data_IF_430660243024
#
_entry.id   IF_430660243024
#
_cell.length_a   1.000
_cell.length_b   1.000
_cell.length_c   1.000
_cell.angle_alpha   90.00
_cell.angle_beta   90.00
_cell.angle_gamma   90.00
#
_symmetry.space_group_name_H-M   'P 1'
#
loop_
_entity.id
_entity.type
_entity.pdbx_description
1 polymer ?
2 non-polymer ?
3 water ?
#
# COMPACT_ATOMS: atom_id res chain seq x y z
N UNK A 1 -8.23 -0.78 -16.30
CA UNK A 1 -8.49 -1.31 -14.96
C UNK A 1 -8.18 -0.28 -13.88
N UNK A 2 -9.11 -0.11 -12.95
CA UNK A 2 -8.90 0.77 -11.81
C UNK A 2 -8.53 -0.05 -10.58
N UNK A 3 -7.36 0.21 -10.00
CA UNK A 3 -6.85 -0.61 -8.91
C UNK A 3 -6.57 0.21 -7.65
N UNK A 4 -7.06 -0.28 -6.53
CA UNK A 4 -6.82 0.35 -5.23
C UNK A 4 -6.56 -0.71 -4.16
N UNK A 5 -5.46 -0.55 -3.43
CA UNK A 5 -5.15 -1.44 -2.34
C UNK A 5 -5.48 -0.77 -1.01
N UNK A 6 -6.28 -1.45 -0.19
CA UNK A 6 -6.69 -0.89 1.09
C UNK A 6 -6.13 -1.73 2.24
N UNK A 7 -5.77 -1.06 3.33
CA UNK A 7 -5.13 -1.72 4.46
C UNK A 7 -5.91 -1.53 5.76
N UNK A 8 -6.16 -2.62 6.47
CA UNK A 8 -6.82 -2.56 7.77
C UNK A 8 -5.82 -2.84 8.89
N UNK A 9 -5.41 -1.78 9.58
CA UNK A 9 -4.35 -1.86 10.58
C UNK A 9 -4.65 -2.83 11.72
N UNK A 10 -5.92 -2.99 12.05
CA UNK A 10 -6.33 -3.85 13.16
C UNK A 10 -5.96 -5.32 12.91
N UNK A 11 -6.18 -5.79 11.70
CA UNK A 11 -5.94 -7.19 11.37
C UNK A 11 -4.84 -7.36 10.33
N UNK A 12 -4.24 -6.24 9.91
CA UNK A 12 -3.21 -6.22 8.88
C UNK A 12 -3.71 -6.83 7.57
N UNK A 13 -5.01 -6.70 7.33
CA UNK A 13 -5.64 -7.28 6.15
C UNK A 13 -5.60 -6.34 4.95
N UNK A 14 -5.28 -6.88 3.79
CA UNK A 14 -5.31 -6.12 2.54
C UNK A 14 -6.64 -6.32 1.82
N UNK A 15 -7.34 -5.22 1.56
CA UNK A 15 -8.56 -5.25 0.75
C UNK A 15 -8.24 -4.69 -0.62
N UNK A 16 -8.75 -5.34 -1.67
CA UNK A 16 -8.45 -4.91 -3.03
C UNK A 16 -9.69 -4.49 -3.80
N UNK A 17 -9.65 -3.27 -4.32
CA UNK A 17 -10.74 -2.74 -5.14
C UNK A 17 -10.34 -2.73 -6.61
N UNK A 18 -11.02 -3.55 -7.41
CA UNK A 18 -10.76 -3.60 -8.84
C UNK A 18 -11.99 -3.12 -9.61
N UNK A 19 -11.81 -2.10 -10.44
CA UNK A 19 -12.90 -1.54 -11.21
C UNK A 19 -12.74 -1.74 -12.70
N UNK A 20 -13.85 -1.99 -13.38
CA UNK A 20 -13.85 -2.12 -14.84
C UNK A 20 -14.11 -0.77 -15.48
N UNK A 21 -13.15 -0.28 -16.27
CA UNK A 21 -13.26 1.04 -16.87
C UNK A 21 -14.39 1.13 -17.90
N UNK A 22 -14.81 -0.02 -18.41
CA UNK A 22 -15.89 -0.07 -19.38
C UNK A 22 -17.26 0.05 -18.72
N UNK A 23 -17.61 -0.97 -17.93
CA UNK A 23 -18.94 -1.05 -17.33
C UNK A 23 -19.04 -0.30 -16.00
N UNK A 24 -17.91 0.18 -15.49
CA UNK A 24 -17.82 0.86 -14.20
C UNK A 24 -18.24 -0.05 -13.05
N UNK A 25 -18.15 -1.36 -13.28
CA UNK A 25 -18.45 -2.34 -12.23
C UNK A 25 -17.21 -2.60 -11.39
N UNK A 26 -17.39 -2.70 -10.08
CA UNK A 26 -16.27 -2.87 -9.17
C UNK A 26 -16.43 -4.11 -8.31
N UNK A 27 -15.30 -4.64 -7.84
CA UNK A 27 -15.29 -5.79 -6.95
C UNK A 27 -14.35 -5.55 -5.77
N UNK A 28 -14.80 -5.90 -4.58
CA UNK A 28 -13.96 -5.81 -3.39
C UNK A 28 -13.51 -7.21 -2.99
N UNK A 29 -12.19 -7.40 -2.91
CA UNK A 29 -11.64 -8.68 -2.50
C UNK A 29 -11.21 -8.63 -1.03
N UNK A 30 -11.77 -9.53 -0.22
CA UNK A 30 -11.55 -9.59 1.22
C UNK A 30 -11.78 -8.25 1.92
N UNK A 31 -13.03 -7.74 1.88
CA UNK A 31 -13.32 -6.49 2.59
C UNK A 31 -13.58 -6.72 4.08
N UNK A 32 -13.22 -5.74 4.90
CA UNK A 32 -13.38 -5.85 6.35
C UNK A 32 -14.61 -5.09 6.83
N UNK A 33 -15.35 -5.70 7.75
CA UNK A 33 -16.61 -5.16 8.26
C UNK A 33 -16.50 -3.75 8.82
N UNK A 34 -15.40 -3.49 9.53
CA UNK A 34 -15.19 -2.18 10.14
C UNK A 34 -14.90 -1.10 9.10
N UNK A 35 -14.54 -1.53 7.89
CA UNK A 35 -14.12 -0.59 6.85
C UNK A 35 -15.16 -0.46 5.73
N UNK A 36 -16.40 -0.85 6.02
CA UNK A 36 -17.48 -0.80 5.03
C UNK A 36 -17.68 0.61 4.48
N UNK A 37 -17.79 1.59 5.38
CA UNK A 37 -18.02 2.98 4.99
C UNK A 37 -16.85 3.52 4.17
N UNK A 38 -15.63 3.16 4.55
CA UNK A 38 -14.44 3.57 3.80
C UNK A 38 -14.48 3.01 2.38
N UNK A 39 -14.74 1.71 2.28
CA UNK A 39 -14.75 1.02 1.00
C UNK A 39 -15.80 1.58 0.04
N UNK A 40 -17.03 1.72 0.53
CA UNK A 40 -18.12 2.23 -0.29
C UNK A 40 -17.88 3.68 -0.71
N UNK A 41 -17.26 4.46 0.17
CA UNK A 41 -16.92 5.84 -0.14
C UNK A 41 -15.90 5.91 -1.27
N UNK A 42 -14.95 4.99 -1.25
CA UNK A 42 -13.92 4.92 -2.30
C UNK A 42 -14.54 4.48 -3.63
N UNK A 43 -15.47 3.54 -3.57
CA UNK A 43 -16.13 3.03 -4.76
C UNK A 43 -16.94 4.13 -5.45
N UNK A 44 -17.68 4.89 -4.66
CA UNK A 44 -18.53 5.96 -5.19
C UNK A 44 -17.71 7.08 -5.80
N UNK A 45 -16.66 7.50 -5.09
CA UNK A 45 -15.85 8.63 -5.51
C UNK A 45 -14.98 8.31 -6.72
N UNK A 46 -14.75 7.03 -6.96
CA UNK A 46 -14.03 6.60 -8.16
C UNK A 46 -15.01 6.39 -9.31
N UNK A 47 -16.27 6.73 -9.07
CA UNK A 47 -17.34 6.56 -10.05
C UNK A 47 -17.44 5.13 -10.52
N UNK A 48 -17.61 4.22 -9.57
CA UNK A 48 -17.82 2.81 -9.86
C UNK A 48 -19.06 2.32 -9.11
N UNK A 49 -19.46 1.08 -9.38
CA UNK A 49 -20.58 0.47 -8.66
C UNK A 49 -20.19 -0.93 -8.21
N UNK A 50 -20.26 -1.16 -6.91
CA UNK A 50 -19.91 -2.46 -6.34
C UNK A 50 -20.92 -3.52 -6.77
N UNK A 51 -20.49 -4.45 -7.60
CA UNK A 51 -21.37 -5.50 -8.09
C UNK A 51 -20.92 -6.88 -7.60
N UNK A 52 -19.69 -6.96 -7.11
CA UNK A 52 -19.14 -8.23 -6.65
C UNK A 52 -18.30 -8.08 -5.39
N UNK A 53 -18.26 -9.14 -4.58
CA UNK A 53 -17.38 -9.21 -3.42
C UNK A 53 -16.74 -10.60 -3.34
N UNK A 54 -15.42 -10.64 -3.41
CA UNK A 54 -14.71 -11.91 -3.35
C UNK A 54 -14.13 -12.16 -1.97
N UNK A 55 -14.19 -13.42 -1.53
CA UNK A 55 -13.46 -13.85 -0.34
C UNK A 55 -12.50 -14.96 -0.72
N UNK A 56 -11.22 -14.74 -0.44
CA UNK A 56 -10.20 -15.75 -0.75
C UNK A 56 -10.41 -17.00 0.10
N UNK A 57 -10.81 -16.78 1.36
CA UNK A 57 -11.05 -17.89 2.29
C UNK A 57 -11.83 -17.40 3.51
N UNK A 58 -12.33 -18.34 4.30
CA UNK A 58 -12.96 -17.99 5.57
C UNK A 58 -11.89 -17.47 6.53
N UNK A 59 -12.03 -16.20 6.93
CA UNK A 59 -11.00 -15.54 7.72
C UNK A 59 -11.15 -15.82 9.22
N UNK A 60 -10.04 -15.76 9.94
CA UNK A 60 -10.03 -16.02 11.37
C UNK A 60 -9.43 -14.84 12.15
N UNK A 61 -9.19 -13.74 11.43
CA UNK A 61 -8.55 -12.57 12.01
C UNK A 61 -9.46 -11.35 11.95
N UNK A 62 -10.46 -11.41 11.07
CA UNK A 62 -11.39 -10.30 10.91
C UNK A 62 -12.74 -10.79 10.40
N UNK A 63 -13.77 -9.98 10.62
CA UNK A 63 -15.09 -10.28 10.10
C UNK A 63 -15.21 -9.75 8.66
N UNK A 64 -15.61 -10.62 7.74
CA UNK A 64 -15.78 -10.20 6.36
C UNK A 64 -16.94 -9.21 6.24
N UNK A 65 -16.90 -8.37 5.21
CA UNK A 65 -17.94 -7.36 5.02
C UNK A 65 -18.89 -7.75 3.89
N UNK A 66 -18.65 -8.93 3.31
CA UNK A 66 -19.43 -9.41 2.17
C UNK A 66 -20.93 -9.38 2.43
N UNK A 67 -21.33 -9.82 3.62
CA UNK A 67 -22.74 -9.83 3.98
C UNK A 67 -23.32 -8.44 4.13
N UNK A 68 -22.60 -7.59 4.87
CA UNK A 68 -23.02 -6.21 5.09
C UNK A 68 -23.06 -5.43 3.78
N UNK A 69 -22.09 -5.69 2.91
CA UNK A 69 -22.04 -5.03 1.61
C UNK A 69 -23.19 -5.49 0.73
N UNK A 70 -23.53 -6.78 0.81
CA UNK A 70 -24.63 -7.32 0.01
C UNK A 70 -25.96 -6.68 0.39
N UNK A 71 -26.10 -6.31 1.65
CA UNK A 71 -27.32 -5.66 2.13
C UNK A 71 -27.45 -4.25 1.56
N UNK A 72 -26.31 -3.60 1.36
CA UNK A 72 -26.30 -2.19 0.97
C UNK A 72 -26.35 -1.97 -0.55
N UNK A 73 -25.68 -2.83 -1.31
CA UNK A 73 -25.60 -2.62 -2.75
C UNK A 73 -26.02 -3.84 -3.56
N UNK A 74 -26.53 -4.86 -2.88
CA UNK A 74 -27.00 -6.09 -3.53
C UNK A 74 -25.91 -6.72 -4.40
N UNK A 75 -24.66 -6.62 -3.96
CA UNK A 75 -23.53 -7.17 -4.69
C UNK A 75 -23.52 -8.69 -4.62
N UNK A 76 -22.90 -9.32 -5.61
CA UNK A 76 -22.77 -10.77 -5.63
C UNK A 76 -21.59 -11.22 -4.78
N UNK A 77 -21.85 -12.09 -3.82
CA UNK A 77 -20.78 -12.64 -2.99
C UNK A 77 -20.22 -13.91 -3.61
N UNK A 78 -18.89 -13.94 -3.77
CA UNK A 78 -18.22 -15.08 -4.38
C UNK A 78 -17.26 -15.72 -3.37
N UNK A 79 -17.23 -17.05 -3.34
CA UNK A 79 -16.34 -17.77 -2.46
C UNK A 79 -16.13 -19.21 -2.91
N UNK A 80 -15.31 -19.94 -2.16
CA UNK A 80 -15.06 -21.34 -2.46
C UNK A 80 -16.29 -22.19 -2.17
N UNK A 81 -16.38 -23.34 -2.85
CA UNK A 81 -17.48 -24.27 -2.61
C UNK A 81 -17.42 -24.84 -1.20
N UNK A 82 -16.23 -24.79 -0.61
CA UNK A 82 -16.03 -25.25 0.77
C UNK A 82 -16.09 -24.08 1.74
N UNK A 83 -16.51 -22.92 1.26
CA UNK A 83 -16.56 -21.73 2.08
C UNK A 83 -17.94 -21.46 2.66
N UNK A 84 -18.33 -20.20 2.71
CA UNK A 84 -19.63 -19.81 3.23
C UNK A 84 -20.75 -20.30 2.31
N UNK A 85 -21.75 -20.95 2.91
CA UNK A 85 -22.86 -21.51 2.15
C UNK A 85 -23.79 -20.42 1.64
N UNK A 86 -23.78 -19.27 2.29
CA UNK A 86 -24.66 -18.16 1.94
C UNK A 86 -24.07 -17.31 0.82
N UNK A 87 -22.92 -17.71 0.31
CA UNK A 87 -22.33 -17.06 -0.84
C UNK A 87 -23.17 -17.35 -2.09
N UNK A 88 -23.44 -16.33 -2.88
CA UNK A 88 -24.27 -16.47 -4.08
C UNK A 88 -23.61 -17.34 -5.13
N UNK A 89 -22.35 -17.04 -5.43
CA UNK A 89 -21.58 -17.81 -6.40
C UNK A 89 -20.43 -18.57 -5.72
N UNK A 90 -20.52 -19.89 -5.72
CA UNK A 90 -19.47 -20.72 -5.15
C UNK A 90 -18.63 -21.34 -6.25
N UNK A 91 -17.34 -21.06 -6.23
CA UNK A 91 -16.45 -21.45 -7.33
C UNK A 91 -15.42 -22.50 -6.94
N UNK A 92 -14.88 -23.16 -7.97
CA UNK A 92 -13.80 -24.13 -7.78
C UNK A 92 -12.71 -23.88 -8.83
N UNK A 93 -11.69 -24.72 -8.84
CA UNK A 93 -10.58 -24.57 -9.77
C UNK A 93 -11.05 -24.66 -11.22
N UNK A 94 -10.63 -23.71 -12.04
CA UNK A 94 -10.99 -23.70 -13.45
C UNK A 94 -12.13 -22.75 -13.77
N UNK A 95 -12.93 -22.42 -12.76
CA UNK A 95 -14.06 -21.51 -12.95
C UNK A 95 -13.59 -20.10 -13.29
N UNK A 96 -14.53 -19.29 -13.79
CA UNK A 96 -14.25 -17.90 -14.09
C UNK A 96 -15.36 -17.00 -13.53
N UNK A 97 -14.97 -15.83 -13.05
CA UNK A 97 -15.94 -14.86 -12.55
C UNK A 97 -15.87 -13.56 -13.34
N UNK A 98 -16.95 -13.23 -14.03
CA UNK A 98 -17.01 -12.03 -14.84
C UNK A 98 -17.43 -10.81 -14.02
N UNK A 99 -16.57 -9.80 -13.98
CA UNK A 99 -16.92 -8.52 -13.36
C UNK A 99 -16.86 -7.44 -14.43
N UNK A 100 -17.97 -7.28 -15.15
CA UNK A 100 -18.00 -6.40 -16.30
C UNK A 100 -17.14 -6.99 -17.41
N UNK A 101 -16.14 -6.23 -17.85
CA UNK A 101 -15.22 -6.70 -18.88
C UNK A 101 -14.06 -7.47 -18.25
N UNK A 102 -14.00 -7.48 -16.93
CA UNK A 102 -12.95 -8.16 -16.20
C UNK A 102 -13.25 -9.65 -16.04
N UNK A 103 -12.26 -10.48 -16.35
CA UNK A 103 -12.42 -11.93 -16.23
C UNK A 103 -11.43 -12.50 -15.22
N UNK A 104 -11.95 -12.87 -14.04
CA UNK A 104 -11.12 -13.47 -13.00
C UNK A 104 -11.10 -15.00 -13.13
N UNK A 105 -9.90 -15.55 -13.19
CA UNK A 105 -9.75 -17.01 -13.22
C UNK A 105 -9.50 -17.54 -11.82
N UNK A 106 -10.32 -18.52 -11.41
CA UNK A 106 -10.25 -19.06 -10.06
C UNK A 106 -9.22 -20.18 -9.95
N UNK A 107 -8.29 -20.02 -9.01
CA UNK A 107 -7.28 -21.04 -8.74
C UNK A 107 -7.45 -21.61 -7.35
N UNK A 108 -7.65 -22.93 -7.25
CA UNK A 108 -7.75 -23.59 -5.97
C UNK A 108 -6.38 -23.66 -5.30
N UNK A 109 -6.23 -22.97 -4.18
CA UNK A 109 -4.96 -22.97 -3.46
C UNK A 109 -5.14 -23.29 -1.97
N UNK A 110 -5.53 -24.53 -1.66
CA UNK A 110 -5.72 -24.91 -0.25
C UNK A 110 -4.39 -25.09 0.47
N UNK A 111 -4.44 -25.15 1.80
CA UNK A 111 -3.24 -25.29 2.61
C UNK A 111 -3.34 -24.48 3.89
N UNK A 112 -3.54 -23.18 3.75
CA UNK A 112 -3.85 -22.32 4.89
C UNK A 112 -5.20 -22.76 5.45
N UNK A 113 -6.20 -22.78 4.58
CA UNK A 113 -7.49 -23.38 4.88
C UNK A 113 -7.86 -24.28 3.71
N UNK A 114 -8.87 -25.12 3.90
CA UNK A 114 -9.28 -26.05 2.85
C UNK A 114 -10.13 -25.36 1.79
N UNK A 115 -10.59 -24.15 2.10
CA UNK A 115 -11.43 -23.40 1.18
C UNK A 115 -10.69 -22.19 0.60
N UNK A 116 -9.37 -22.16 0.77
CA UNK A 116 -8.57 -21.06 0.25
C UNK A 116 -8.47 -21.13 -1.27
N UNK A 117 -8.71 -20.00 -1.92
CA UNK A 117 -8.58 -19.89 -3.37
C UNK A 117 -7.82 -18.63 -3.74
N UNK A 118 -7.38 -18.57 -5.00
CA UNK A 118 -6.69 -17.39 -5.51
C UNK A 118 -7.37 -16.88 -6.78
N UNK A 119 -7.38 -15.56 -6.96
CA UNK A 119 -8.01 -14.97 -8.14
C UNK A 119 -6.96 -14.41 -9.10
N UNK A 120 -6.88 -15.02 -10.28
CA UNK A 120 -5.93 -14.58 -11.30
C UNK A 120 -6.56 -13.55 -12.23
N UNK A 121 -5.97 -12.35 -12.26
CA UNK A 121 -6.43 -11.30 -13.15
C UNK A 121 -5.29 -10.82 -14.04
N UNK A 122 -5.05 -11.54 -15.12
CA UNK A 122 -4.02 -11.19 -16.08
C UNK A 122 -2.62 -11.14 -15.50
N UNK A 123 -2.14 -9.92 -15.25
CA UNK A 123 -0.77 -9.71 -14.81
C UNK A 123 -0.60 -9.87 -13.30
N UNK A 124 -1.70 -10.09 -12.59
CA UNK A 124 -1.64 -10.16 -11.14
C UNK A 124 -2.55 -11.24 -10.57
N UNK A 125 -2.20 -11.73 -9.38
CA UNK A 125 -2.98 -12.75 -8.71
C UNK A 125 -3.19 -12.40 -7.23
N UNK A 126 -4.42 -12.59 -6.75
CA UNK A 126 -4.74 -12.32 -5.36
C UNK A 126 -4.79 -13.63 -4.58
N UNK A 127 -3.81 -13.85 -3.73
CA UNK A 127 -3.52 -15.17 -3.18
C UNK A 127 -4.00 -15.39 -1.75
N UNK A 128 -4.56 -14.36 -1.13
CA UNK A 128 -5.03 -14.47 0.24
C UNK A 128 -3.89 -14.78 1.20
N UNK A 129 -4.06 -15.85 1.98
CA UNK A 129 -3.03 -16.26 2.93
C UNK A 129 -2.24 -17.48 2.46
N UNK A 130 -2.47 -17.89 1.22
CA UNK A 130 -1.71 -19.01 0.66
C UNK A 130 -0.27 -18.58 0.44
N UNK A 131 -0.07 -17.58 -0.42
CA UNK A 131 1.25 -17.02 -0.67
C UNK A 131 1.33 -15.59 -0.17
N UNK A 132 2.22 -15.34 0.78
CA UNK A 132 2.44 -14.00 1.31
C UNK A 132 3.75 -13.43 0.79
N UNK A 133 4.04 -12.18 1.15
CA UNK A 133 5.32 -11.59 0.83
C UNK A 133 6.42 -12.22 1.67
N UNK A 134 7.28 -12.99 1.02
CA UNK A 134 8.36 -13.71 1.69
C UNK A 134 7.83 -14.63 2.79
N UNK A 135 6.72 -15.31 2.52
CA UNK A 135 6.15 -16.21 3.49
C UNK A 135 4.85 -16.87 3.06
N UNK A 136 4.14 -17.44 4.03
CA UNK A 136 2.88 -18.12 3.77
C UNK A 136 2.04 -18.21 5.05
N UNK A 137 0.75 -18.46 4.89
CA UNK A 137 -0.13 -18.58 6.03
C UNK A 137 0.12 -19.83 6.84
N UNK A 138 -0.28 -19.82 8.12
CA UNK A 138 -0.12 -20.96 8.98
C UNK A 138 -1.05 -22.10 8.55
N UNK A 139 -0.70 -23.33 8.91
CA UNK A 139 -1.44 -24.50 8.46
C UNK A 139 -1.95 -25.37 9.61
N UNK A 140 -2.06 -24.78 10.79
CA UNK A 140 -2.42 -25.53 11.98
C UNK A 140 -3.87 -25.32 12.43
N UNK A 141 -4.63 -24.54 11.66
CA UNK A 141 -6.03 -24.29 11.98
C UNK A 141 -6.91 -24.32 10.73
N UNK A 142 -8.22 -24.36 10.95
CA UNK A 142 -9.21 -24.36 9.88
C UNK A 142 -8.97 -25.46 8.85
N UNK A 143 -8.65 -26.65 9.34
CA UNK A 143 -8.35 -27.81 8.50
C UNK A 143 -7.22 -27.52 7.52
N UNK A 144 -6.23 -26.76 7.99
CA UNK A 144 -5.05 -26.46 7.18
C UNK A 144 -4.20 -27.70 6.97
N UNK A 145 -3.36 -27.67 5.94
CA UNK A 145 -2.51 -28.80 5.64
C UNK A 145 -1.22 -28.36 4.94
N UNK A 146 -0.09 -28.57 5.61
CA UNK A 146 1.21 -28.13 5.10
C UNK A 146 1.55 -28.77 3.75
N UNK A 147 1.26 -30.06 3.63
CA UNK A 147 1.52 -30.78 2.38
C UNK A 147 0.70 -30.20 1.25
N UNK A 148 -0.55 -29.88 1.54
CA UNK A 148 -1.46 -29.30 0.55
C UNK A 148 -0.99 -27.91 0.13
N UNK A 149 -0.54 -27.11 1.09
CA UNK A 149 -0.06 -25.76 0.82
C UNK A 149 1.18 -25.79 -0.06
N UNK A 150 2.00 -26.82 0.10
CA UNK A 150 3.20 -26.96 -0.71
C UNK A 150 2.83 -27.18 -2.17
N UNK A 151 1.76 -27.92 -2.40
CA UNK A 151 1.27 -28.17 -3.75
C UNK A 151 0.68 -26.89 -4.36
N UNK A 152 -0.06 -26.15 -3.55
CA UNK A 152 -0.68 -24.90 -3.99
C UNK A 152 0.36 -23.86 -4.38
N UNK A 153 1.47 -23.85 -3.66
CA UNK A 153 2.55 -22.89 -3.91
C UNK A 153 3.36 -23.28 -5.13
N UNK A 154 3.94 -24.47 -5.10
CA UNK A 154 4.88 -24.92 -6.12
C UNK A 154 4.23 -25.31 -7.45
N UNK A 155 3.04 -25.92 -7.39
CA UNK A 155 2.43 -26.47 -8.59
C UNK A 155 1.34 -25.58 -9.18
N UNK A 156 0.69 -24.78 -8.34
CA UNK A 156 -0.41 -23.95 -8.80
C UNK A 156 0.00 -22.49 -9.00
N UNK A 157 0.66 -21.92 -8.01
CA UNK A 157 1.03 -20.50 -8.06
C UNK A 157 2.37 -20.26 -8.74
N UNK A 158 3.36 -21.11 -8.47
CA UNK A 158 4.70 -20.89 -9.00
C UNK A 158 4.79 -21.23 -10.49
N UNK A 159 3.75 -21.84 -11.05
CA UNK A 159 3.72 -22.15 -12.47
C UNK A 159 3.21 -20.96 -13.28
N UNK A 160 2.68 -19.96 -12.58
CA UNK A 160 2.29 -18.70 -13.20
C UNK A 160 3.52 -18.00 -13.74
N UNK A 161 3.35 -17.13 -14.76
CA UNK A 161 4.47 -16.38 -15.32
C UNK A 161 5.26 -15.61 -14.26
N UNK A 162 6.57 -15.47 -14.48
CA UNK A 162 7.46 -14.87 -13.48
C UNK A 162 7.07 -13.44 -13.12
N UNK A 163 6.67 -12.65 -14.12
CA UNK A 163 6.37 -11.23 -13.92
C UNK A 163 5.02 -11.00 -13.24
N UNK A 164 4.27 -12.08 -12.99
CA UNK A 164 2.97 -11.96 -12.34
C UNK A 164 3.09 -11.35 -10.95
N UNK A 165 2.32 -10.30 -10.70
CA UNK A 165 2.33 -9.64 -9.41
C UNK A 165 1.49 -10.41 -8.40
N UNK A 166 1.97 -10.49 -7.17
CA UNK A 166 1.26 -11.20 -6.12
C UNK A 166 0.75 -10.25 -5.04
N UNK A 167 -0.57 -10.17 -4.90
CA UNK A 167 -1.19 -9.32 -3.90
C UNK A 167 -1.79 -10.16 -2.77
N UNK A 168 -1.06 -10.25 -1.64
CA UNK A 168 -1.42 -11.11 -0.51
C UNK A 168 -2.58 -10.58 0.31
N UNK A 169 -3.16 -11.45 1.13
CA UNK A 169 -4.28 -11.07 1.98
C UNK A 169 -3.82 -10.35 3.24
N UNK A 170 -2.56 -10.56 3.61
CA UNK A 170 -2.00 -9.91 4.80
C UNK A 170 -0.53 -9.57 4.64
N UNK A 171 -0.08 -8.64 5.47
CA UNK A 171 1.35 -8.39 5.67
C UNK A 171 1.52 -7.65 6.99
N UNK A 172 2.56 -8.02 7.73
CA UNK A 172 2.78 -7.46 9.06
C UNK A 172 4.08 -6.67 9.12
N UNK A 173 4.70 -6.44 7.97
CA UNK A 173 5.99 -5.76 7.93
C UNK A 173 6.01 -4.60 6.93
N UNK A 174 4.85 -4.26 6.39
CA UNK A 174 4.72 -3.08 5.54
C UNK A 174 4.93 -3.30 4.06
N UNK A 175 5.06 -4.55 3.65
CA UNK A 175 5.17 -4.87 2.23
C UNK A 175 3.78 -4.94 1.62
N UNK A 176 3.63 -4.39 0.41
CA UNK A 176 2.32 -4.30 -0.22
C UNK A 176 2.14 -5.28 -1.37
N UNK A 177 3.25 -5.68 -1.98
CA UNK A 177 3.18 -6.55 -3.16
C UNK A 177 4.51 -7.29 -3.37
N UNK A 178 4.40 -8.48 -3.96
CA UNK A 178 5.58 -9.22 -4.42
C UNK A 178 5.29 -9.78 -5.80
N UNK A 179 6.16 -10.65 -6.29
CA UNK A 179 5.95 -11.30 -7.57
C UNK A 179 6.35 -12.77 -7.53
N UNK A 180 5.87 -13.54 -8.49
CA UNK A 180 6.16 -14.97 -8.56
C UNK A 180 7.67 -15.23 -8.66
N UNK A 181 8.34 -14.46 -9.51
CA UNK A 181 9.79 -14.59 -9.69
C UNK A 181 10.52 -14.36 -8.37
N UNK A 182 10.09 -13.36 -7.61
CA UNK A 182 10.68 -13.07 -6.31
C UNK A 182 10.53 -14.23 -5.34
N UNK A 183 9.32 -14.79 -5.28
CA UNK A 183 9.01 -15.83 -4.31
C UNK A 183 9.64 -17.17 -4.67
N UNK A 184 9.82 -17.42 -5.97
CA UNK A 184 10.47 -18.66 -6.41
C UNK A 184 11.94 -18.67 -6.05
N UNK A 185 12.48 -17.50 -5.70
CA UNK A 185 13.90 -17.38 -5.38
C UNK A 185 14.15 -17.09 -3.90
N UNK A 186 13.31 -16.28 -3.29
CA UNK A 186 13.62 -15.73 -1.98
C UNK A 186 12.63 -16.10 -0.87
N UNK A 187 11.65 -16.95 -1.17
CA UNK A 187 10.74 -17.43 -0.14
C UNK A 187 11.47 -18.37 0.81
N UNK A 188 11.63 -17.96 2.07
CA UNK A 188 12.46 -18.66 3.06
C UNK A 188 11.97 -20.06 3.43
N UNK A 189 10.71 -20.38 3.11
CA UNK A 189 10.15 -21.67 3.51
C UNK A 189 10.00 -22.65 2.35
N UNK A 190 10.04 -22.14 1.12
CA UNK A 190 9.79 -22.98 -0.05
C UNK A 190 11.00 -23.09 -0.96
N UNK A 191 11.66 -21.97 -1.22
CA UNK A 191 12.80 -21.93 -2.12
C UNK A 191 13.96 -22.78 -1.58
N UNK A 192 14.27 -23.86 -2.28
CA UNK A 192 15.33 -24.76 -1.87
C UNK A 192 14.87 -25.78 -0.85
N UNK A 193 13.57 -25.77 -0.56
CA UNK A 193 13.00 -26.69 0.41
C UNK A 193 12.15 -27.75 -0.28
N UNK A 194 12.29 -28.99 0.17
CA UNK A 194 11.45 -30.08 -0.30
C UNK A 194 10.10 -30.04 0.42
N UNK A 195 9.20 -30.94 0.05
CA UNK A 195 7.89 -31.02 0.70
C UNK A 195 8.05 -31.31 2.19
N UNK A 196 8.85 -32.32 2.50
CA UNK A 196 9.06 -32.76 3.88
C UNK A 196 9.72 -31.66 4.71
N UNK A 197 10.65 -30.94 4.10
CA UNK A 197 11.31 -29.83 4.76
C UNK A 197 10.31 -28.73 5.07
N UNK A 198 9.45 -28.43 4.11
CA UNK A 198 8.41 -27.42 4.29
C UNK A 198 7.39 -27.84 5.36
N UNK A 199 7.05 -29.12 5.36
CA UNK A 199 6.10 -29.65 6.34
C UNK A 199 6.66 -29.58 7.75
N UNK A 200 7.94 -29.93 7.90
CA UNK A 200 8.58 -29.93 9.21
C UNK A 200 8.66 -28.52 9.80
N UNK A 201 8.82 -27.53 8.93
CA UNK A 201 8.87 -26.14 9.38
C UNK A 201 7.52 -25.68 9.91
N UNK A 202 6.47 -25.92 9.14
CA UNK A 202 5.12 -25.47 9.50
C UNK A 202 4.57 -26.18 10.73
N UNK A 203 4.92 -27.46 10.88
CA UNK A 203 4.40 -28.26 11.98
C UNK A 203 5.05 -27.89 13.32
N UNK A 204 6.21 -27.22 13.24
CA UNK A 204 6.93 -26.80 14.44
C UNK A 204 7.16 -25.29 14.49
N UNK A 205 6.12 -24.53 14.18
CA UNK A 205 6.22 -23.07 14.18
C UNK A 205 5.90 -22.51 15.56
N UNK A 206 5.08 -23.25 16.32
CA UNK A 206 4.70 -22.89 17.68
C UNK A 206 4.16 -21.47 17.79
N UNK A 207 3.07 -21.21 17.07
CA UNK A 207 2.44 -19.89 17.07
C UNK A 207 1.21 -19.88 17.98
N UNK A 208 0.96 -18.75 18.64
CA UNK A 208 -0.24 -18.62 19.48
C UNK A 208 -1.52 -18.72 18.67
N UNK A 209 -2.58 -19.21 19.30
CA UNK A 209 -3.88 -19.33 18.66
C UNK A 209 -4.32 -17.98 18.10
N UNK A 210 -4.87 -17.97 16.88
CA UNK A 210 -5.41 -16.74 16.28
C UNK A 210 -6.39 -16.04 17.22
N UNK A 211 -6.22 -14.73 17.39
CA UNK A 211 -6.98 -13.96 18.36
C UNK A 211 -8.50 -14.11 18.21
N UNK A 212 -8.99 -13.93 17.00
CA UNK A 212 -10.43 -13.85 16.76
C UNK A 212 -11.01 -15.09 16.11
N UNK A 213 -10.23 -16.18 16.11
CA UNK A 213 -10.60 -17.37 15.33
C UNK A 213 -11.92 -18.00 15.77
N UNK A 214 -12.23 -17.96 17.07
CA UNK A 214 -13.46 -18.57 17.56
C UNK A 214 -14.66 -17.66 17.31
N UNK A 215 -14.40 -16.40 17.01
CA UNK A 215 -15.45 -15.43 16.74
C UNK A 215 -15.60 -15.18 15.24
N UNK A 216 -14.46 -15.06 14.55
CA UNK A 216 -14.46 -14.71 13.14
C UNK A 216 -14.93 -15.85 12.24
N UNK A 217 -14.42 -17.05 12.50
CA UNK A 217 -14.74 -18.21 11.66
C UNK A 217 -16.24 -18.52 11.60
N UNK A 218 -16.94 -18.59 12.76
CA UNK A 218 -18.38 -18.84 12.63
C UNK A 218 -19.12 -17.69 11.96
N UNK A 219 -18.69 -16.46 12.24
CA UNK A 219 -19.32 -15.29 11.65
C UNK A 219 -19.12 -15.25 10.14
N UNK A 220 -17.91 -15.51 9.69
CA UNK A 220 -17.58 -15.48 8.27
C UNK A 220 -18.18 -16.66 7.50
N UNK A 221 -18.59 -17.69 8.22
CA UNK A 221 -19.34 -18.78 7.61
C UNK A 221 -20.72 -18.28 7.19
N UNK A 222 -21.21 -17.28 7.91
CA UNK A 222 -22.50 -16.65 7.59
C UNK A 222 -22.28 -15.30 6.92
N UNK A 223 -21.18 -15.18 6.18
CA UNK A 223 -20.81 -13.95 5.49
C UNK A 223 -20.74 -12.74 6.43
N UNK A 224 -20.30 -12.97 7.66
CA UNK A 224 -20.15 -11.90 8.62
C UNK A 224 -21.44 -11.54 9.32
N UNK A 225 -22.05 -12.52 9.98
CA UNK A 225 -23.27 -12.30 10.75
C UNK A 225 -23.10 -12.76 12.19
N UNK B 1 9.74 0.88 -15.43
CA UNK B 1 9.77 1.37 -14.06
C UNK B 1 9.36 0.29 -13.07
N UNK B 2 10.19 0.06 -12.06
CA UNK B 2 9.86 -0.86 -10.98
C UNK B 2 9.37 -0.08 -9.77
N UNK B 3 8.13 -0.34 -9.36
CA UNK B 3 7.52 0.43 -8.29
C UNK B 3 7.13 -0.44 -7.08
N UNK B 4 7.54 0.01 -5.90
CA UNK B 4 7.21 -0.67 -4.66
C UNK B 4 6.86 0.35 -3.57
N UNK B 5 5.72 0.17 -2.92
CA UNK B 5 5.30 1.04 -1.84
C UNK B 5 5.50 0.34 -0.50
N UNK B 6 6.19 0.99 0.42
CA UNK B 6 6.46 0.41 1.72
C UNK B 6 5.81 1.22 2.84
N UNK B 7 5.36 0.53 3.88
CA UNK B 7 4.63 1.16 4.97
C UNK B 7 5.30 0.93 6.32
N UNK B 8 5.47 2.00 7.08
CA UNK B 8 6.03 1.90 8.43
C UNK B 8 4.94 2.17 9.47
N UNK B 9 4.50 1.10 10.13
CA UNK B 9 3.35 1.16 11.03
C UNK B 9 3.50 2.15 12.19
N UNK B 10 4.72 2.27 12.72
CA UNK B 10 4.96 3.12 13.88
C UNK B 10 4.71 4.60 13.60
N UNK B 11 5.00 5.03 12.38
CA UNK B 11 4.87 6.43 12.01
C UNK B 11 3.87 6.64 10.89
N UNK B 12 3.28 5.55 10.40
CA UNK B 12 2.36 5.57 9.27
C UNK B 12 2.98 6.22 8.03
N UNK B 13 4.29 6.06 7.89
CA UNK B 13 5.03 6.67 6.79
C UNK B 13 5.09 5.76 5.57
N UNK B 14 4.86 6.33 4.39
CA UNK B 14 5.02 5.61 3.14
C UNK B 14 6.39 5.84 2.53
N UNK B 15 7.14 4.75 2.33
CA UNK B 15 8.42 4.81 1.63
C UNK B 15 8.21 4.31 0.21
N UNK B 16 8.83 4.98 -0.77
CA UNK B 16 8.64 4.59 -2.16
C UNK B 16 9.94 4.19 -2.83
N UNK B 17 9.94 2.99 -3.40
CA UNK B 17 11.08 2.48 -4.13
C UNK B 17 10.81 2.51 -5.63
N UNK B 18 11.54 3.35 -6.34
CA UNK B 18 11.41 3.42 -7.79
C UNK B 18 12.70 2.97 -8.47
N UNK B 19 12.59 1.94 -9.30
CA UNK B 19 13.76 1.40 -9.98
C UNK B 19 13.71 1.60 -11.48
N UNK B 20 14.86 1.93 -12.07
CA UNK B 20 14.98 2.08 -13.51
C UNK B 20 15.28 0.73 -14.15
N UNK B 21 14.44 0.31 -15.08
CA UNK B 21 14.61 -1.00 -15.71
C UNK B 21 15.85 -1.05 -16.59
N UNK B 22 16.27 0.11 -17.09
CA UNK B 22 17.43 0.19 -17.98
C UNK B 22 18.74 0.05 -17.19
N UNK B 23 19.01 1.03 -16.33
CA UNK B 23 20.28 1.11 -15.63
C UNK B 23 20.29 0.36 -14.31
N UNK B 24 19.13 -0.17 -13.92
CA UNK B 24 18.93 -0.85 -12.65
C UNK B 24 19.23 0.05 -11.46
N UNK B 25 19.19 1.36 -11.67
CA UNK B 25 19.36 2.32 -10.58
C UNK B 25 18.04 2.51 -9.83
N UNK B 26 18.12 2.58 -8.51
CA UNK B 26 16.93 2.70 -7.69
C UNK B 26 17.00 3.91 -6.77
N UNK B 27 15.83 4.42 -6.38
CA UNK B 27 15.74 5.54 -5.46
C UNK B 27 14.72 5.25 -4.36
N UNK B 28 15.05 5.62 -3.14
CA UNK B 28 14.11 5.51 -2.03
C UNK B 28 13.60 6.88 -1.62
N UNK B 29 12.29 7.07 -1.64
CA UNK B 29 11.70 8.34 -1.22
C UNK B 29 11.15 8.23 0.20
N UNK B 30 11.63 9.10 1.07
CA UNK B 30 11.28 9.11 2.50
C UNK B 30 11.48 7.74 3.17
N UNK B 31 12.74 7.25 3.22
CA UNK B 31 12.98 5.99 3.91
C UNK B 31 13.09 6.15 5.42
N UNK B 32 12.68 5.13 6.16
CA UNK B 32 12.69 5.18 7.62
C UNK B 32 13.89 4.41 8.18
N UNK B 33 14.57 5.02 9.15
CA UNK B 33 15.80 4.47 9.73
C UNK B 33 15.61 3.05 10.29
N UNK B 34 14.47 2.80 10.91
CA UNK B 34 14.20 1.51 11.51
C UNK B 34 13.91 0.44 10.45
N UNK B 35 13.75 0.88 9.21
CA UNK B 35 13.40 -0.02 8.11
C UNK B 35 14.51 -0.14 7.07
N UNK B 36 15.72 0.24 7.46
CA UNK B 36 16.86 0.23 6.55
C UNK B 36 17.11 -1.17 5.97
N UNK B 37 17.13 -2.17 6.84
CA UNK B 37 17.39 -3.55 6.43
C UNK B 37 16.31 -4.07 5.48
N UNK B 38 15.06 -3.73 5.77
CA UNK B 38 13.95 -4.11 4.91
C UNK B 38 14.10 -3.50 3.52
N UNK B 39 14.39 -2.20 3.49
CA UNK B 39 14.51 -1.45 2.24
C UNK B 39 15.65 -1.99 1.37
N UNK B 40 16.82 -2.17 1.97
CA UNK B 40 17.99 -2.64 1.25
C UNK B 40 17.80 -4.07 0.73
N UNK B 41 17.10 -4.89 1.52
CA UNK B 41 16.83 -6.27 1.12
C UNK B 41 15.90 -6.30 -0.09
N UNK B 42 14.97 -5.36 -0.15
CA UNK B 42 14.05 -5.26 -1.27
C UNK B 42 14.75 -4.79 -2.54
N UNK B 43 15.67 -3.85 -2.37
CA UNK B 43 16.44 -3.32 -3.49
C UNK B 43 17.29 -4.40 -4.13
N UNK B 44 17.96 -5.19 -3.30
CA UNK B 44 18.84 -6.26 -3.77
C UNK B 44 18.06 -7.37 -4.46
N UNK B 45 16.97 -7.81 -3.83
CA UNK B 45 16.18 -8.92 -4.35
C UNK B 45 15.41 -8.55 -5.62
N UNK B 46 15.27 -7.26 -5.88
CA UNK B 46 14.65 -6.81 -7.12
C UNK B 46 15.72 -6.53 -8.18
N UNK B 47 16.96 -6.91 -7.86
CA UNK B 47 18.11 -6.70 -8.73
C UNK B 47 18.26 -5.24 -9.12
N UNK B 48 18.36 -4.39 -8.10
CA UNK B 48 18.58 -2.96 -8.31
C UNK B 48 19.73 -2.48 -7.42
N UNK B 49 20.20 -1.27 -7.70
CA UNK B 49 21.23 -0.65 -6.86
C UNK B 49 20.78 0.73 -6.41
N UNK B 50 20.75 0.94 -5.09
CA UNK B 50 20.35 2.23 -4.55
C UNK B 50 21.38 3.29 -4.84
N UNK B 51 21.02 4.26 -5.67
CA UNK B 51 21.93 5.34 -6.03
C UNK B 51 21.45 6.68 -5.48
N UNK B 52 20.15 6.78 -5.24
CA UNK B 52 19.56 8.03 -4.76
C UNK B 52 18.62 7.83 -3.58
N UNK B 53 18.52 8.85 -2.73
CA UNK B 53 17.55 8.87 -1.64
C UNK B 53 16.90 10.24 -1.57
N UNK B 54 15.58 10.28 -1.79
CA UNK B 54 14.86 11.55 -1.75
C UNK B 54 14.16 11.74 -0.41
N UNK B 55 14.11 12.98 0.05
CA UNK B 55 13.26 13.33 1.18
C UNK B 55 12.38 14.52 0.83
N UNK B 56 11.07 14.35 0.94
CA UNK B 56 10.12 15.39 0.60
C UNK B 56 10.27 16.59 1.52
N UNK B 57 10.53 16.33 2.80
CA UNK B 57 10.71 17.39 3.79
C UNK B 57 11.37 16.85 5.05
N UNK B 58 11.80 17.75 5.93
CA UNK B 58 12.31 17.36 7.23
C UNK B 58 11.17 16.82 8.08
N UNK B 59 11.25 15.54 8.42
CA UNK B 59 10.16 14.85 9.10
C UNK B 59 10.17 15.09 10.61
N UNK B 60 8.98 15.09 11.20
CA UNK B 60 8.83 15.32 12.63
C UNK B 60 8.13 14.14 13.30
N UNK B 61 8.08 13.02 12.58
CA UNK B 61 7.38 11.84 13.07
C UNK B 61 8.27 10.60 13.03
N UNK B 62 9.38 10.70 12.29
CA UNK B 62 10.32 9.60 12.17
C UNK B 62 11.70 10.11 11.78
N UNK B 63 12.72 9.31 12.07
CA UNK B 63 14.08 9.64 11.66
C UNK B 63 14.34 9.12 10.26
N UNK B 64 14.82 9.99 9.38
CA UNK B 64 15.11 9.60 8.01
C UNK B 64 16.28 8.61 7.96
N UNK B 65 16.31 7.80 6.90
CA UNK B 65 17.35 6.79 6.75
C UNK B 65 18.39 7.21 5.71
N UNK B 66 18.21 8.40 5.17
CA UNK B 66 19.07 8.91 4.10
C UNK B 66 20.56 8.86 4.45
N UNK B 67 20.89 9.26 5.68
CA UNK B 67 22.27 9.25 6.12
C UNK B 67 22.82 7.84 6.28
N UNK B 68 22.05 6.98 6.95
CA UNK B 68 22.46 5.59 7.16
C UNK B 68 22.59 4.86 5.83
N UNK B 69 21.67 5.14 4.91
CA UNK B 69 21.71 4.55 3.58
C UNK B 69 22.92 5.04 2.80
N UNK B 70 23.27 6.32 2.98
CA UNK B 70 24.42 6.89 2.31
C UNK B 70 25.71 6.23 2.80
N UNK B 71 25.72 5.81 4.06
CA UNK B 71 26.89 5.14 4.64
C UNK B 71 27.12 3.77 3.99
N UNK B 72 26.03 3.08 3.68
CA UNK B 72 26.12 1.70 3.18
C UNK B 72 26.34 1.60 1.67
N UNK B 73 25.55 2.35 0.90
CA UNK B 73 25.61 2.21 -0.55
C UNK B 73 26.10 3.47 -1.25
N UNK B 74 26.57 4.43 -0.47
CA UNK B 74 27.10 5.69 -1.02
C UNK B 74 26.08 6.40 -1.91
N UNK B 75 24.80 6.27 -1.55
CA UNK B 75 23.73 6.84 -2.34
C UNK B 75 23.73 8.36 -2.26
N UNK B 76 23.25 9.00 -3.31
CA UNK B 76 23.13 10.45 -3.36
C UNK B 76 21.88 10.92 -2.61
N UNK B 77 22.06 11.71 -1.57
CA UNK B 77 20.94 12.24 -0.81
C UNK B 77 20.41 13.52 -1.46
N UNK B 78 19.13 13.54 -1.79
CA UNK B 78 18.52 14.69 -2.42
C UNK B 78 17.47 15.31 -1.50
N UNK B 79 17.45 16.63 -1.40
CA UNK B 79 16.51 17.32 -0.54
C UNK B 79 16.31 18.76 -0.95
N UNK B 80 15.45 19.47 -0.23
CA UNK B 80 15.17 20.88 -0.54
C UNK B 80 16.34 21.73 -0.07
N UNK B 81 16.44 22.92 -0.66
CA UNK B 81 17.49 23.88 -0.33
C UNK B 81 17.32 24.40 1.09
N UNK B 82 16.11 24.24 1.61
CA UNK B 82 15.79 24.67 2.96
C UNK B 82 15.83 23.49 3.92
N UNK B 83 16.19 22.34 3.38
CA UNK B 83 16.23 21.10 4.16
C UNK B 83 17.58 20.85 4.82
N UNK B 84 17.93 19.57 4.94
CA UNK B 84 19.20 19.19 5.54
C UNK B 84 20.37 19.74 4.75
N UNK B 85 21.35 20.31 5.46
CA UNK B 85 22.50 20.91 4.82
C UNK B 85 23.47 19.85 4.29
N UNK B 86 23.47 18.68 4.93
CA UNK B 86 24.36 17.60 4.55
C UNK B 86 23.85 16.79 3.36
N UNK B 87 22.71 17.20 2.81
CA UNK B 87 22.20 16.59 1.58
C UNK B 87 23.14 16.93 0.44
N UNK B 88 23.46 15.92 -0.38
CA UNK B 88 24.40 16.10 -1.49
C UNK B 88 23.83 17.01 -2.59
N UNK B 89 22.60 16.73 -3.00
CA UNK B 89 21.94 17.53 -4.02
C UNK B 89 20.74 18.27 -3.43
N UNK B 90 20.84 19.59 -3.35
CA UNK B 90 19.75 20.42 -2.87
C UNK B 90 19.01 21.07 -4.03
N UNK B 91 17.71 20.79 -4.14
CA UNK B 91 16.93 21.22 -5.30
C UNK B 91 15.87 22.25 -4.96
N UNK B 92 15.42 22.95 -6.00
CA UNK B 92 14.33 23.92 -5.88
C UNK B 92 13.33 23.70 -7.01
N UNK B 93 12.32 24.56 -7.09
CA UNK B 93 11.29 24.42 -8.11
C UNK B 93 11.86 24.58 -9.51
N UNK B 94 11.55 23.62 -10.38
CA UNK B 94 12.01 23.66 -11.76
C UNK B 94 13.17 22.72 -12.03
N UNK B 95 13.88 22.34 -10.97
CA UNK B 95 15.03 21.45 -11.11
C UNK B 95 14.60 20.03 -11.49
N UNK B 96 15.57 19.24 -11.95
CA UNK B 96 15.32 17.84 -12.30
C UNK B 96 16.36 16.95 -11.65
N UNK B 97 15.92 15.79 -11.17
CA UNK B 97 16.84 14.79 -10.62
C UNK B 97 16.74 13.50 -11.43
N UNK B 98 17.85 13.08 -12.00
CA UNK B 98 17.87 11.90 -12.85
C UNK B 98 18.39 10.67 -12.11
N UNK B 99 17.53 9.65 -12.01
CA UNK B 99 17.91 8.36 -11.47
C UNK B 99 18.00 7.36 -12.61
N UNK B 100 19.17 7.25 -13.21
CA UNK B 100 19.33 6.48 -14.43
C UNK B 100 18.62 7.18 -15.56
N UNK B 101 17.62 6.52 -16.14
CA UNK B 101 16.84 7.12 -17.21
C UNK B 101 15.52 7.68 -16.68
N UNK B 102 15.34 7.62 -15.36
CA UNK B 102 14.19 8.20 -14.71
C UNK B 102 14.41 9.69 -14.47
N UNK B 103 13.48 10.51 -14.92
CA UNK B 103 13.61 11.95 -14.77
C UNK B 103 12.55 12.51 -13.81
N UNK B 104 12.97 12.77 -12.58
CA UNK B 104 12.08 13.37 -11.58
C UNK B 104 12.10 14.89 -11.67
N UNK B 105 10.92 15.48 -11.86
CA UNK B 105 10.79 16.93 -11.84
C UNK B 105 10.44 17.41 -10.44
N UNK B 106 11.18 18.38 -9.94
CA UNK B 106 10.99 18.88 -8.59
C UNK B 106 9.94 19.99 -8.55
N UNK B 107 8.95 19.82 -7.67
CA UNK B 107 7.91 20.82 -7.48
C UNK B 107 7.95 21.36 -6.06
N UNK B 108 8.13 22.67 -5.93
CA UNK B 108 8.12 23.31 -4.62
C UNK B 108 6.70 23.37 -4.06
N UNK B 109 6.46 22.65 -2.97
CA UNK B 109 5.15 22.64 -2.34
C UNK B 109 5.22 22.88 -0.84
N UNK B 110 5.46 24.14 -0.43
CA UNK B 110 5.53 24.46 1.00
C UNK B 110 4.17 24.35 1.70
N UNK B 111 4.11 24.85 2.93
CA UNK B 111 2.86 24.92 3.67
C UNK B 111 2.87 24.04 4.89
N UNK B 112 3.11 22.74 4.69
CA UNK B 112 3.34 21.82 5.80
C UNK B 112 4.63 22.23 6.49
N UNK B 113 5.71 22.25 5.71
CA UNK B 113 6.97 22.82 6.15
C UNK B 113 7.46 23.76 5.06
N UNK B 114 8.43 24.61 5.37
CA UNK B 114 8.94 25.56 4.39
C UNK B 114 9.88 24.89 3.40
N UNK B 115 10.26 23.64 3.70
CA UNK B 115 11.17 22.90 2.82
C UNK B 115 10.48 21.72 2.15
N UNK B 116 9.16 21.69 2.23
CA UNK B 116 8.39 20.60 1.61
C UNK B 116 8.39 20.73 0.09
N UNK B 117 8.74 19.64 -0.58
CA UNK B 117 8.71 19.60 -2.04
C UNK B 117 8.00 18.35 -2.52
N UNK B 118 7.72 18.30 -3.82
CA UNK B 118 7.09 17.14 -4.43
C UNK B 118 7.87 16.67 -5.66
N UNK B 119 7.90 15.36 -5.88
CA UNK B 119 8.62 14.79 -7.01
C UNK B 119 7.67 14.27 -8.07
N UNK B 120 7.73 14.85 -9.27
CA UNK B 120 6.88 14.44 -10.37
C UNK B 120 7.57 13.42 -11.27
N UNK B 121 7.01 12.23 -11.36
CA UNK B 121 7.54 11.19 -12.24
C UNK B 121 6.46 10.74 -13.22
N UNK B 122 6.36 11.44 -14.34
CA UNK B 122 5.40 11.10 -15.38
C UNK B 122 3.96 11.12 -14.93
N UNK B 123 3.41 9.93 -14.72
CA UNK B 123 1.99 9.77 -14.42
C UNK B 123 1.69 9.85 -12.92
N UNK B 124 2.72 10.06 -12.11
CA UNK B 124 2.54 10.09 -10.67
C UNK B 124 3.40 11.14 -9.98
N UNK B 125 2.94 11.59 -8.82
CA UNK B 125 3.65 12.60 -8.05
C UNK B 125 3.73 12.18 -6.57
N UNK B 126 4.90 12.38 -5.97
CA UNK B 126 5.10 12.06 -4.57
C UNK B 126 5.09 13.36 -3.76
N UNK B 127 4.02 13.54 -2.97
CA UNK B 127 3.70 14.85 -2.41
C UNK B 127 4.07 15.03 -0.94
N UNK B 128 4.59 13.99 -0.31
CA UNK B 128 4.93 14.05 1.10
C UNK B 128 3.70 14.33 1.96
N UNK B 129 3.78 15.39 2.78
CA UNK B 129 2.67 15.77 3.64
C UNK B 129 1.93 17.01 3.14
N UNK B 130 2.27 17.45 1.94
CA UNK B 130 1.57 18.58 1.33
C UNK B 130 0.15 18.17 0.99
N UNK B 131 0.03 17.18 0.10
CA UNK B 131 -1.28 16.64 -0.26
C UNK B 131 -1.40 15.18 0.18
N UNK B 132 -2.41 14.89 0.99
CA UNK B 132 -2.66 13.55 1.48
C UNK B 132 -3.92 12.97 0.84
N UNK B 133 -4.23 11.72 1.15
CA UNK B 133 -5.47 11.13 0.70
C UNK B 133 -6.64 11.74 1.46
N UNK B 134 -7.45 12.53 0.76
CA UNK B 134 -8.58 13.25 1.35
C UNK B 134 -8.14 14.11 2.53
N UNK B 135 -7.02 14.81 2.37
CA UNK B 135 -6.52 15.67 3.43
C UNK B 135 -5.19 16.34 3.11
N UNK B 136 -4.57 16.88 4.16
CA UNK B 136 -3.29 17.57 4.03
C UNK B 136 -2.58 17.67 5.38
N UNK B 137 -1.26 17.89 5.34
CA UNK B 137 -0.49 17.98 6.55
C UNK B 137 -0.83 19.21 7.38
N UNK B 138 -0.53 19.15 8.67
CA UNK B 138 -0.77 20.28 9.57
C UNK B 138 0.21 21.42 9.28
N UNK B 139 -0.21 22.65 9.58
CA UNK B 139 0.58 23.82 9.22
C UNK B 139 0.97 24.68 10.43
N UNK B 140 0.98 24.07 11.61
CA UNK B 140 1.23 24.82 12.84
C UNK B 140 2.60 24.54 13.45
N UNK B 141 3.48 23.90 12.68
CA UNK B 141 4.83 23.61 13.16
C UNK B 141 5.87 23.73 12.06
N UNK B 142 7.14 23.72 12.47
CA UNK B 142 8.31 23.88 11.60
C UNK B 142 8.08 24.80 10.40
N UNK B 143 7.79 26.07 10.70
CA UNK B 143 7.59 27.10 9.69
C UNK B 143 6.46 26.79 8.72
N UNK B 144 5.44 26.10 9.20
CA UNK B 144 4.27 25.80 8.40
C UNK B 144 3.45 27.06 8.15
N UNK B 145 2.71 27.07 7.05
CA UNK B 145 1.88 28.21 6.70
C UNK B 145 0.68 27.81 5.85
N UNK B 146 -0.51 27.93 6.42
CA UNK B 146 -1.75 27.51 5.75
C UNK B 146 -1.96 28.22 4.43
N UNK B 147 -1.61 29.50 4.38
CA UNK B 147 -1.74 30.29 3.16
C UNK B 147 -0.86 29.72 2.06
N UNK B 148 0.37 29.38 2.41
CA UNK B 148 1.31 28.79 1.46
C UNK B 148 0.83 27.42 0.97
N UNK B 149 0.33 26.61 1.90
CA UNK B 149 -0.13 25.26 1.56
C UNK B 149 -1.30 25.31 0.59
N UNK B 150 -2.20 26.29 0.78
CA UNK B 150 -3.33 26.45 -0.11
C UNK B 150 -2.86 26.73 -1.53
N UNK B 151 -1.81 27.53 -1.65
CA UNK B 151 -1.24 27.85 -2.95
C UNK B 151 -0.55 26.64 -3.57
N UNK B 152 0.12 25.86 -2.73
CA UNK B 152 0.84 24.68 -3.18
C UNK B 152 -0.11 23.62 -3.72
N UNK B 153 -1.29 23.53 -3.12
CA UNK B 153 -2.29 22.56 -3.54
C UNK B 153 -2.99 22.99 -4.81
N UNK B 154 -3.55 24.20 -4.79
CA UNK B 154 -4.39 24.69 -5.87
C UNK B 154 -3.61 25.12 -7.12
N UNK B 155 -2.45 25.74 -6.93
CA UNK B 155 -1.72 26.32 -8.05
C UNK B 155 -0.61 25.41 -8.58
N UNK B 156 -0.03 24.60 -7.70
CA UNK B 156 1.11 23.77 -8.09
C UNK B 156 0.71 22.32 -8.38
N UNK B 157 -0.07 21.73 -7.48
CA UNK B 157 -0.42 20.32 -7.59
C UNK B 157 -1.70 20.08 -8.38
N UNK B 158 -2.73 20.87 -8.14
CA UNK B 158 -4.03 20.67 -8.79
C UNK B 158 -4.01 21.06 -10.27
N UNK B 159 -2.94 21.71 -10.71
CA UNK B 159 -2.80 22.08 -12.11
C UNK B 159 -2.17 20.95 -12.91
N UNK B 160 -1.70 19.92 -12.21
CA UNK B 160 -1.21 18.70 -12.85
C UNK B 160 -2.39 17.98 -13.51
N UNK B 161 -2.12 17.13 -14.51
CA UNK B 161 -3.19 16.38 -15.17
C UNK B 161 -4.08 15.61 -14.19
N UNK B 162 -5.37 15.52 -14.50
CA UNK B 162 -6.34 14.87 -13.63
C UNK B 162 -5.97 13.42 -13.31
N UNK B 163 -5.47 12.71 -14.32
CA UNK B 163 -5.20 11.28 -14.19
C UNK B 163 -3.92 11.00 -13.37
N UNK B 164 -3.23 12.06 -12.98
CA UNK B 164 -1.99 11.91 -12.21
C UNK B 164 -2.23 11.24 -10.87
N UNK B 165 -1.47 10.18 -10.60
CA UNK B 165 -1.57 9.48 -9.33
C UNK B 165 -0.84 10.24 -8.24
N UNK B 166 -1.41 10.25 -7.04
CA UNK B 166 -0.82 10.95 -5.91
C UNK B 166 -0.42 9.97 -4.80
N UNK B 167 0.88 9.88 -4.54
CA UNK B 167 1.40 9.01 -3.50
C UNK B 167 1.86 9.81 -2.29
N UNK B 168 1.06 9.82 -1.22
CA UNK B 168 1.30 10.64 -0.03
C UNK B 168 2.42 10.10 0.86
N UNK B 169 2.96 10.97 1.72
CA UNK B 169 4.00 10.56 2.64
C UNK B 169 3.44 9.82 3.84
N UNK B 170 2.15 10.02 4.10
CA UNK B 170 1.49 9.37 5.23
C UNK B 170 0.03 9.03 4.93
N UNK B 171 -0.49 8.06 5.67
CA UNK B 171 -1.93 7.82 5.72
C UNK B 171 -2.24 7.03 6.99
N UNK B 172 -3.28 7.44 7.69
CA UNK B 172 -3.62 6.85 8.98
C UNK B 172 -4.91 6.04 8.92
N UNK B 173 -5.50 5.94 7.73
CA UNK B 173 -6.76 5.22 7.56
C UNK B 173 -6.67 4.11 6.51
N UNK B 174 -5.44 3.76 6.12
CA UNK B 174 -5.23 2.60 5.27
C UNK B 174 -5.36 2.82 3.78
N UNK B 175 -5.38 4.08 3.35
CA UNK B 175 -5.40 4.39 1.92
C UNK B 175 -3.98 4.50 1.40
N UNK B 176 -3.74 3.97 0.21
CA UNK B 176 -2.38 3.89 -0.34
C UNK B 176 -2.12 4.93 -1.43
N UNK B 177 -3.17 5.35 -2.12
CA UNK B 177 -3.01 6.27 -3.25
C UNK B 177 -4.31 6.99 -3.57
N UNK B 178 -4.18 8.22 -4.08
CA UNK B 178 -5.31 8.96 -4.63
C UNK B 178 -4.88 9.54 -5.97
N UNK B 179 -5.71 10.42 -6.53
CA UNK B 179 -5.37 11.10 -7.78
C UNK B 179 -5.78 12.56 -7.73
N UNK B 180 -5.22 13.35 -8.62
CA UNK B 180 -5.50 14.79 -8.68
C UNK B 180 -6.99 15.06 -8.90
N UNK B 181 -7.60 14.30 -9.80
CA UNK B 181 -9.02 14.43 -10.08
C UNK B 181 -9.86 14.19 -8.83
N UNK B 182 -9.50 13.16 -8.07
CA UNK B 182 -10.20 12.83 -6.84
C UNK B 182 -10.13 13.96 -5.83
N UNK B 183 -8.93 14.52 -5.64
CA UNK B 183 -8.71 15.54 -4.62
C UNK B 183 -9.29 16.89 -5.02
N UNK B 184 -9.35 17.16 -6.31
CA UNK B 184 -9.93 18.41 -6.80
C UNK B 184 -11.45 18.42 -6.56
N UNK B 185 -12.02 17.24 -6.37
CA UNK B 185 -13.45 17.09 -6.21
C UNK B 185 -13.87 16.75 -4.79
N UNK B 186 -13.03 16.01 -4.07
CA UNK B 186 -13.45 15.42 -2.80
C UNK B 186 -12.55 15.73 -1.60
N UNK B 187 -11.60 16.64 -1.76
CA UNK B 187 -10.77 17.05 -0.62
C UNK B 187 -11.58 17.93 0.32
N UNK B 188 -11.82 17.46 1.55
CA UNK B 188 -12.73 18.09 2.51
C UNK B 188 -12.27 19.48 3.00
N UNK B 189 -11.05 19.88 2.68
CA UNK B 189 -10.52 21.16 3.17
C UNK B 189 -10.27 22.18 2.06
N UNK B 190 -10.23 21.72 0.81
CA UNK B 190 -9.88 22.61 -0.30
C UNK B 190 -11.00 22.72 -1.32
N UNK B 191 -11.66 21.60 -1.62
CA UNK B 191 -12.74 21.58 -2.60
C UNK B 191 -13.92 22.44 -2.13
N UNK B 192 -14.21 23.51 -2.89
CA UNK B 192 -15.28 24.41 -2.54
C UNK B 192 -14.91 25.31 -1.38
N UNK B 193 -13.62 25.40 -1.11
CA UNK B 193 -13.11 26.22 -0.01
C UNK B 193 -12.20 27.32 -0.55
N UNK B 194 -12.41 28.55 -0.08
CA UNK B 194 -11.55 29.66 -0.46
C UNK B 194 -10.27 29.63 0.35
N UNK B 195 -9.33 30.51 0.02
CA UNK B 195 -8.07 30.61 0.76
C UNK B 195 -8.34 30.92 2.23
N UNK B 196 -9.18 31.91 2.48
CA UNK B 196 -9.51 32.31 3.85
C UNK B 196 -10.22 31.19 4.60
N UNK B 197 -11.10 30.48 3.90
CA UNK B 197 -11.82 29.36 4.49
C UNK B 197 -10.85 28.25 4.89
N UNK B 198 -9.90 27.95 4.00
CA UNK B 198 -8.91 26.92 4.27
C UNK B 198 -7.98 27.29 5.42
N UNK B 199 -7.62 28.57 5.49
CA UNK B 199 -6.73 29.05 6.55
C UNK B 199 -7.37 28.90 7.92
N UNK B 200 -8.61 29.38 8.05
CA UNK B 200 -9.31 29.35 9.33
C UNK B 200 -9.49 27.92 9.85
N UNK B 201 -9.63 26.97 8.94
CA UNK B 201 -9.76 25.56 9.32
C UNK B 201 -8.47 25.05 9.96
N UNK B 202 -7.35 25.28 9.29
CA UNK B 202 -6.05 24.82 9.77
C UNK B 202 -5.62 25.55 11.04
N UNK B 203 -6.08 26.79 11.20
CA UNK B 203 -5.68 27.60 12.34
C UNK B 203 -6.28 27.09 13.65
N UNK B 204 -7.39 26.35 13.55
CA UNK B 204 -8.09 25.83 14.71
C UNK B 204 -8.33 24.32 14.66
N UNK B 205 -7.34 23.58 14.18
CA UNK B 205 -7.46 22.12 14.11
C UNK B 205 -7.31 21.54 15.52
N UNK B 206 -6.58 22.27 16.36
CA UNK B 206 -6.37 21.89 17.75
C UNK B 206 -5.79 20.49 17.91
N UNK B 207 -4.62 20.27 17.33
CA UNK B 207 -3.99 18.96 17.37
C UNK B 207 -2.83 18.91 18.35
N UNK B 208 -2.61 17.73 18.97
CA UNK B 208 -1.45 17.52 19.83
C UNK B 208 -0.16 17.62 19.03
N UNK B 209 0.88 18.20 19.63
CA UNK B 209 2.17 18.31 18.95
C UNK B 209 2.73 16.93 18.66
N UNK B 210 3.38 16.76 17.49
CA UNK B 210 3.96 15.48 17.10
C UNK B 210 5.00 15.00 18.10
N UNK B 211 4.69 13.94 18.82
CA UNK B 211 5.56 13.45 19.90
C UNK B 211 6.83 12.78 19.36
N UNK B 212 7.66 13.57 18.69
CA UNK B 212 8.98 13.14 18.22
C UNK B 212 9.66 14.33 17.56
N UNK B 213 8.92 15.43 17.44
CA UNK B 213 9.34 16.61 16.70
C UNK B 213 10.62 17.23 17.24
N UNK B 214 10.84 17.11 18.55
CA UNK B 214 12.01 17.71 19.18
C UNK B 214 13.24 16.84 18.95
N UNK B 215 13.01 15.57 18.60
CA UNK B 215 14.10 14.63 18.36
C UNK B 215 14.31 14.42 16.87
N UNK B 216 13.21 14.24 16.14
CA UNK B 216 13.27 13.92 14.72
C UNK B 216 13.78 15.07 13.87
N UNK B 217 13.23 16.26 14.08
CA UNK B 217 13.59 17.44 13.29
C UNK B 217 15.09 17.78 13.32
N UNK B 218 15.70 17.86 14.53
CA UNK B 218 17.14 18.17 14.48
C UNK B 218 17.97 17.01 13.93
N UNK B 219 17.50 15.79 14.13
CA UNK B 219 18.20 14.60 13.63
C UNK B 219 18.12 14.53 12.12
N UNK B 220 16.94 14.82 11.57
CA UNK B 220 16.71 14.74 10.13
C UNK B 220 17.35 15.90 9.36
N UNK B 221 17.72 16.96 10.09
CA UNK B 221 18.48 18.05 9.50
C UNK B 221 19.94 17.65 9.38
N UNK B 222 20.30 16.60 10.10
CA UNK B 222 21.62 15.99 9.98
C UNK B 222 21.53 14.69 9.21
N UNK B 223 20.49 14.57 8.38
CA UNK B 223 20.22 13.39 7.59
C UNK B 223 20.10 12.13 8.44
N UNK B 224 19.42 12.23 9.56
CA UNK B 224 19.18 11.09 10.43
C UNK B 224 20.38 10.71 11.28
N UNK B 225 21.30 11.65 11.46
CA UNK B 225 22.46 11.42 12.31
C UNK B 225 22.28 12.09 13.67
#
# INVERSE_FOLDING_TARGET
MIFRQLFDSESSTYTYLIGDEATRQAVLIDPVLEQVDRDLQMVAELDLTLTHVFDTHVHADHITASGALRERTQATVVGSVNGASCANVQVRHGDEVRVGQLVFQVLATPGHTDDSISYLLGDRVFTGDALLVRGNGRTDFQNGNASQLYDSLTRVLFTLPDETLVYPGHDYKGRTVTSIAEEKRHNPRVAGKSREEFIHIMENLNLPRPKLIDAAVPANRACGHTAPSPQGA
MIFRQLFDSESSTYTYLIGDEATRQAVLIDPVLEQVDRDLQMVAELDLTLTHVFDTHVHADHITASGALRERTQATVVGSVNGASCANVQVRHGDEVRVGQLVFQVLATPGHTDDSISYLLGDRVFTGDALLVRGNGRTDFQNGNASQLYDSLTRVLFTLPDETLVYPGHDYKGRTVTSIAEEKRHNPRVAGKSREEFIHIMENLNLPRPKLIDAAVPANRACGHTAPSPQGA
#
